data_IF_182627055582
#
_entry.id   IF_182627055582
#
_cell.length_a   1.000
_cell.length_b   1.000
_cell.length_c   1.000
_cell.angle_alpha   90.00
_cell.angle_beta   90.00
_cell.angle_gamma   90.00
#
_symmetry.space_group_name_H-M   'P 1'
#
loop_
_entity.id
_entity.type
_entity.pdbx_description
1 polymer ?
#
# COMPACT_ATOMS: atom_id res chain seq x y z
N UNK A 1 12.90 -47.13 4.30
CA UNK A 1 12.70 -46.93 6.12
C UNK A 1 14.18 -46.57 6.03
N UNK A 2 14.69 -45.78 7.14
CA UNK A 2 15.88 -45.67 7.70
C UNK A 2 15.73 -45.81 9.21
N UNK A 3 16.88 -45.93 9.49
CA UNK A 3 17.08 -46.64 11.00
C UNK A 3 18.17 -45.40 11.75
N UNK A 4 18.63 -44.32 10.96
CA UNK A 4 19.65 -43.43 10.98
C UNK A 4 19.47 -42.23 12.02
N UNK A 5 19.80 -41.78 13.19
CA UNK A 5 19.13 -40.56 13.72
C UNK A 5 18.89 -39.39 12.78
N UNK A 6 19.63 -39.12 12.02
CA UNK A 6 19.00 -38.07 11.30
C UNK A 6 18.60 -38.42 9.37
N UNK A 7 17.57 -38.25 8.93
CA UNK A 7 17.23 -38.72 7.53
C UNK A 7 16.77 -37.10 6.48
N UNK A 8 17.08 -36.68 6.08
CA UNK A 8 16.92 -36.02 4.72
C UNK A 8 15.88 -36.09 4.33
N UNK A 9 14.38 -35.55 4.02
CA UNK A 9 13.80 -35.75 3.42
C UNK A 9 13.62 -34.77 2.22
N UNK A 10 13.44 -35.06 0.89
CA UNK A 10 13.25 -34.02 -0.28
C UNK A 10 12.14 -34.46 -1.15
N UNK A 11 11.09 -34.86 -0.80
CA UNK A 11 9.96 -34.84 -1.37
C UNK A 11 8.61 -34.76 -0.60
N UNK A 12 7.68 -34.54 -0.80
CA UNK A 12 6.56 -33.80 -0.48
C UNK A 12 5.86 -35.09 0.46
N UNK A 13 4.86 -35.10 0.72
CA UNK A 13 4.22 -36.14 1.60
C UNK A 13 4.15 -36.23 2.79
N UNK A 14 3.39 -37.74 3.27
CA UNK A 14 2.85 -37.82 4.98
C UNK A 14 4.02 -38.90 5.67
N UNK A 15 4.87 -38.49 6.14
CA UNK A 15 5.84 -38.58 7.16
C UNK A 15 5.62 -39.76 8.58
N UNK A 16 5.90 -40.66 8.58
CA UNK A 16 5.86 -41.31 10.18
C UNK A 16 7.50 -41.73 10.61
N UNK A 17 7.25 -41.09 12.27
CA UNK A 17 8.65 -41.33 13.10
C UNK A 17 8.13 -42.49 14.20
N UNK A 18 8.94 -43.72 14.27
CA UNK A 18 8.57 -44.51 15.00
C UNK A 18 9.96 -44.28 15.69
N UNK A 19 9.60 -44.29 16.97
CA UNK A 19 10.72 -44.06 18.14
C UNK A 19 10.70 -45.58 19.30
N UNK A 20 11.51 -46.45 19.06
CA UNK A 20 11.52 -47.72 20.07
C UNK A 20 12.41 -48.10 20.69
N UNK A 21 12.15 -48.52 22.44
CA UNK A 21 13.37 -48.78 23.10
C UNK A 21 13.29 -50.72 23.14
N UNK A 22 14.82 -50.56 22.53
CA UNK A 22 14.91 -51.86 22.30
C UNK A 22 15.93 -52.20 23.78
N UNK A 23 15.71 -51.68 24.82
CA UNK A 23 16.08 -52.28 26.35
C UNK A 23 15.06 -52.56 27.38
N UNK A 24 14.18 -53.65 27.46
CA UNK A 24 12.97 -54.03 28.50
C UNK A 24 12.42 -54.42 27.48
N UNK A 25 11.24 -53.45 27.94
CA UNK A 25 9.58 -53.54 27.25
C UNK A 25 9.24 -53.32 25.90
N UNK A 26 10.35 -53.29 25.34
CA UNK A 26 9.82 -52.97 23.86
C UNK A 26 8.51 -52.18 23.67
N UNK A 27 8.75 -51.17 24.15
CA UNK A 27 7.89 -50.08 23.70
C UNK A 27 8.45 -49.02 22.31
N UNK A 28 7.07 -48.90 21.68
CA UNK A 28 7.27 -47.54 20.80
C UNK A 28 6.04 -47.07 20.82
N UNK A 29 6.61 -45.78 19.98
CA UNK A 29 5.86 -44.38 20.12
C UNK A 29 5.92 -43.94 18.06
N UNK A 30 4.66 -43.71 17.83
CA UNK A 30 4.85 -42.99 16.23
C UNK A 30 4.57 -42.30 16.33
N UNK A 31 5.16 -40.87 15.62
CA UNK A 31 4.47 -39.47 15.35
C UNK A 31 4.71 -39.58 13.48
N UNK A 32 3.18 -38.70 13.21
CA UNK A 32 3.44 -38.34 11.83
C UNK A 32 3.39 -36.94 11.49
N UNK A 33 3.99 -36.61 10.96
CA UNK A 33 3.94 -35.07 10.36
C UNK A 33 4.30 -34.83 8.94
N UNK A 34 3.78 -34.10 8.19
CA UNK A 34 3.91 -34.04 6.72
C UNK A 34 4.87 -32.96 5.76
N UNK A 35 5.13 -32.85 5.28
CA UNK A 35 6.11 -32.18 4.60
C UNK A 35 5.41 -31.82 3.31
N UNK A 36 4.90 -30.76 3.20
CA UNK A 36 4.51 -29.83 1.79
C UNK A 36 5.58 -28.98 1.18
N UNK A 37 5.52 -28.27 0.08
CA UNK A 37 5.57 -27.62 -0.89
C UNK A 37 5.16 -26.32 -0.57
N UNK A 38 6.57 -25.27 -0.49
CA UNK A 38 6.13 -23.77 0.14
C UNK A 38 7.56 -22.93 -0.81
N UNK A 39 6.59 -22.03 -1.46
CA UNK A 39 6.94 -21.22 -3.01
C UNK A 39 6.92 -19.44 -2.55
N UNK A 40 7.36 -18.68 -3.03
CA UNK A 40 7.15 -17.07 -2.52
C UNK A 40 5.79 -16.90 -3.16
N UNK A 41 5.04 -16.39 -2.99
CA UNK A 41 3.67 -16.50 -3.31
C UNK A 41 4.04 -15.21 -4.51
N UNK A 42 2.76 -15.39 -5.40
CA UNK A 42 2.59 -15.06 -6.36
C UNK A 42 1.62 -13.74 -6.13
N UNK A 43 1.90 -12.08 -5.96
CA UNK A 43 1.06 -11.33 -5.14
C UNK A 43 0.32 -10.39 -6.23
N UNK A 44 -0.64 -10.09 -6.15
CA UNK A 44 -1.07 -8.70 -6.91
C UNK A 44 -1.98 -8.00 -5.68
N UNK A 45 -2.11 -6.72 -6.20
CA UNK A 45 -2.53 -5.44 -5.29
C UNK A 45 -3.09 -4.73 -6.33
N UNK A 46 -4.26 -4.36 -5.67
CA UNK A 46 -4.99 -2.79 -6.28
C UNK A 46 -5.86 -2.10 -5.48
N UNK A 47 -5.93 -1.02 -5.83
CA UNK A 47 -6.94 -0.05 -4.59
C UNK A 47 -7.80 -0.16 -5.23
N UNK A 48 -9.12 -0.82 -4.59
CA UNK A 48 -10.43 -0.72 -5.31
C UNK A 48 -10.98 0.44 -5.03
N UNK A 49 -11.19 1.32 -4.13
CA UNK A 49 -11.60 2.88 -4.09
C UNK A 49 -11.38 3.38 -5.69
N UNK A 50 -12.12 4.30 -5.80
CA UNK A 50 -11.83 5.72 -6.82
C UNK A 50 -10.65 6.45 -6.03
N UNK A 51 -10.48 7.06 -7.14
CA UNK A 51 -9.32 8.03 -7.08
C UNK A 51 -10.04 9.53 -6.29
N UNK A 52 -9.22 9.64 -4.79
CA UNK A 52 -9.31 10.73 -4.28
C UNK A 52 -10.68 10.53 -4.09
N UNK A 53 -11.02 9.03 -3.02
CA UNK A 53 -12.47 8.84 -2.48
C UNK A 53 -11.97 9.62 -1.08
N UNK A 54 -13.42 9.64 -0.03
CA UNK A 54 -12.96 9.86 1.20
C UNK A 54 -12.57 8.94 2.21
N UNK A 55 -12.10 7.94 1.76
CA UNK A 55 -11.91 6.82 2.52
C UNK A 55 -11.24 5.69 1.17
N UNK A 56 -9.97 5.35 1.49
CA UNK A 56 -9.51 4.15 0.32
C UNK A 56 -9.42 2.87 0.84
N UNK A 57 -9.16 1.98 0.11
CA UNK A 57 -9.47 0.52 0.01
C UNK A 57 -8.04 -0.32 -0.72
N UNK A 58 -6.85 -1.22 -0.15
CA UNK A 58 -6.65 -2.25 -0.64
C UNK A 58 -6.54 -3.27 -1.06
N UNK A 59 -6.68 -4.19 -1.98
CA UNK A 59 -7.06 -5.45 -1.88
C UNK A 59 -6.24 -6.07 -2.58
N UNK A 60 -5.87 -6.71 -1.79
CA UNK A 60 -4.50 -8.24 -2.21
C UNK A 60 -4.75 -9.25 -1.93
N UNK A 61 -4.33 -10.07 -2.97
CA UNK A 61 -4.12 -11.88 -3.40
C UNK A 61 -3.10 -12.02 -3.60
N UNK A 62 -2.76 -13.06 -3.47
CA UNK A 62 -2.21 -13.97 -3.02
C UNK A 62 -2.25 -15.23 -3.56
N UNK A 63 -1.34 -15.75 -4.40
CA UNK A 63 -1.41 -17.23 -4.88
C UNK A 63 -0.19 -18.22 -5.19
N UNK A 64 -0.94 -19.59 -5.11
CA UNK A 64 0.64 -20.14 -4.49
C UNK A 64 -0.18 -21.87 -3.55
N UNK A 65 0.91 -22.36 -3.33
CA UNK A 65 0.54 -23.67 -2.80
C UNK A 65 0.83 -23.65 -1.30
N UNK A 66 1.22 -22.06 -0.62
CA UNK A 66 0.87 -21.65 0.68
C UNK A 66 -0.20 -21.26 1.62
N UNK A 67 -0.10 -21.27 2.33
CA UNK A 67 -0.80 -20.24 3.61
C UNK A 67 -0.72 -19.06 3.78
N UNK A 68 -1.32 -18.12 3.66
CA UNK A 68 -0.68 -16.69 3.28
C UNK A 68 -1.21 -15.46 4.55
N UNK A 69 -0.39 -14.67 4.79
CA UNK A 69 -0.37 -13.62 5.76
C UNK A 69 -0.45 -12.28 4.91
N UNK A 70 -1.00 -11.09 5.26
CA UNK A 70 -0.78 -10.17 4.04
C UNK A 70 -0.63 -8.77 5.64
N UNK A 71 0.26 -8.22 5.09
CA UNK A 71 0.30 -6.63 6.04
C UNK A 71 1.04 -5.14 4.96
N UNK A 72 -0.22 -4.56 5.59
CA UNK A 72 0.44 -2.97 4.94
C UNK A 72 1.49 -2.14 5.66
N UNK A 73 2.18 -1.91 4.75
CA UNK A 73 3.61 -1.75 5.24
C UNK A 73 4.67 -1.60 6.70
N UNK A 74 4.01 -1.34 7.55
CA UNK A 74 4.52 -2.07 9.16
C UNK A 74 3.68 -2.67 10.11
N UNK A 75 2.31 -2.48 9.69
CA UNK A 75 1.12 -2.85 10.95
C UNK A 75 1.61 -4.43 10.39
N UNK A 76 0.22 -4.63 11.37
CA UNK A 76 -0.06 -6.16 11.93
C UNK A 76 -0.18 -7.48 10.79
N UNK A 77 0.14 -8.60 10.83
CA UNK A 77 -0.23 -9.32 10.28
C UNK A 77 -1.92 -9.67 10.09
N UNK A 78 -2.50 -10.14 9.06
CA UNK A 78 -3.76 -11.01 8.94
C UNK A 78 -3.95 -11.51 8.13
N UNK A 79 -5.51 -12.75 8.23
CA UNK A 79 -5.18 -13.42 6.92
C UNK A 79 -6.00 -12.91 5.84
N UNK A 80 -6.63 -12.12 5.74
CA UNK A 80 -7.17 -11.07 4.78
C UNK A 80 -6.13 -10.24 4.47
N UNK A 81 -6.52 -10.09 2.70
CA UNK A 81 -5.88 -9.34 1.92
C UNK A 81 -6.28 -7.60 1.92
N UNK A 82 -7.44 -7.31 2.54
CA UNK A 82 -8.20 -6.18 2.38
C UNK A 82 -7.82 -5.19 3.64
N UNK A 83 -7.24 -3.97 3.01
CA UNK A 83 -7.14 -2.91 3.79
C UNK A 83 -8.06 -1.82 3.93
N UNK A 84 -8.63 -1.27 4.91
CA UNK A 84 -9.33 0.00 5.01
C UNK A 84 -8.89 1.15 5.26
N UNK A 85 -9.57 2.52 5.40
CA UNK A 85 -8.74 3.49 5.72
C UNK A 85 -7.46 4.01 5.81
N UNK A 86 -6.79 3.52 3.98
CA UNK A 86 -5.94 3.68 3.70
C UNK A 86 -6.10 5.09 3.81
N UNK A 87 -4.29 5.20 4.01
CA UNK A 87 -3.58 6.91 4.04
C UNK A 87 -3.18 6.82 2.18
N UNK A 88 -3.41 7.96 1.48
CA UNK A 88 -2.67 8.77 0.34
C UNK A 88 -1.33 8.20 0.13
N UNK A 89 -0.96 8.11 -0.57
CA UNK A 89 0.92 7.82 -1.07
C UNK A 89 0.73 6.55 -1.50
N UNK A 90 2.30 6.32 -0.97
CA UNK A 90 2.83 5.34 -1.52
C UNK A 90 2.33 3.84 -1.08
N UNK A 91 2.31 2.70 -0.62
CA UNK A 91 2.28 1.36 0.22
C UNK A 91 3.13 0.44 0.20
N UNK A 92 3.18 -0.46 1.30
CA UNK A 92 3.73 -1.52 0.53
C UNK A 92 3.07 -2.49 1.36
N UNK A 93 2.20 -3.60 0.18
CA UNK A 93 1.90 -4.62 1.00
C UNK A 93 2.86 -6.10 0.80
N UNK A 94 3.44 -6.47 2.41
CA UNK A 94 3.46 -7.67 2.19
C UNK A 94 2.80 -8.65 2.28
N UNK A 95 3.30 -9.71 1.90
CA UNK A 95 2.47 -11.05 2.17
C UNK A 95 3.77 -11.92 2.48
N UNK A 96 3.67 -12.86 3.57
CA UNK A 96 4.16 -14.60 3.84
C UNK A 96 3.30 -15.29 3.72
N UNK A 97 3.87 -16.46 3.94
CA UNK A 97 3.51 -17.71 3.92
C UNK A 97 4.06 -18.28 5.19
N UNK A 98 2.92 -18.92 5.86
CA UNK A 98 3.01 -19.52 7.57
C UNK A 98 3.78 -20.40 7.27
N UNK A 99 4.10 -21.20 6.01
CA UNK A 99 4.81 -22.12 5.55
C UNK A 99 6.49 -21.70 5.82
N UNK A 100 7.16 -20.62 5.92
CA UNK A 100 8.20 -20.26 6.12
C UNK A 100 8.90 -19.95 4.40
N UNK A 101 8.36 -19.61 3.81
CA UNK A 101 9.41 -19.51 2.13
C UNK A 101 9.67 -17.59 2.07
N UNK A 102 9.45 -17.19 3.21
CA UNK A 102 9.69 -15.62 3.08
C UNK A 102 8.97 -14.88 2.68
N UNK A 103 8.88 -13.29 2.29
CA UNK A 103 8.31 -12.47 2.35
C UNK A 103 7.72 -11.96 0.89
N UNK A 104 7.24 -11.37 0.29
CA UNK A 104 6.97 -11.13 -1.16
C UNK A 104 6.57 -9.73 -0.58
N UNK A 105 7.16 -8.80 -1.99
CA UNK A 105 6.68 -7.08 -1.02
C UNK A 105 5.60 -6.95 -3.04
N UNK A 106 4.93 -5.90 -2.46
CA UNK A 106 4.16 -4.79 -3.70
C UNK A 106 4.01 -4.03 -3.50
N UNK A 107 4.12 -2.91 -3.98
CA UNK A 107 4.03 -0.98 -3.96
C UNK A 107 2.70 -1.34 -4.83
N UNK A 108 2.14 -0.08 -4.15
CA UNK A 108 0.39 -0.09 -4.37
C UNK A 108 0.26 1.45 -4.62
N UNK A 109 0.04 2.56 -5.07
CA UNK A 109 -0.13 3.61 -4.98
C UNK A 109 -1.37 4.13 -4.53
N UNK A 110 -1.54 4.87 -3.76
CA UNK A 110 -3.00 5.44 -3.57
C UNK A 110 -3.15 6.84 -3.78
N UNK A 111 -4.03 7.37 -4.33
CA UNK A 111 -4.29 8.57 -4.97
C UNK A 111 -5.22 9.34 -4.33
N UNK A 112 -4.64 10.56 -3.86
CA UNK A 112 -5.77 11.75 -2.92
C UNK A 112 -4.50 13.08 -3.54
N UNK A 113 -5.86 13.96 -2.82
CA UNK A 113 -4.97 15.35 -2.43
C UNK A 113 -4.70 15.70 -0.92
N UNK A 114 -4.09 16.51 -0.78
CA UNK A 114 -3.87 17.34 0.98
C UNK A 114 -4.81 17.96 1.24
N UNK A 115 -5.81 17.49 2.29
CA UNK A 115 -6.94 18.13 2.59
C UNK A 115 -6.22 19.52 3.64
N UNK A 116 -4.97 19.64 3.96
CA UNK A 116 -4.15 21.02 4.44
C UNK A 116 -2.69 21.03 3.45
N UNK A 117 -2.39 22.25 4.18
CA UNK A 117 -1.04 22.70 4.12
C UNK A 117 -0.21 23.43 4.72
N UNK A 118 0.60 24.03 5.25
CA UNK A 118 0.97 25.08 6.50
C UNK A 118 2.32 25.64 5.76
N UNK A 119 2.50 26.54 5.05
CA UNK A 119 3.43 27.62 4.44
C UNK A 119 4.42 28.31 5.47
N UNK A 120 5.01 27.86 6.42
CA UNK A 120 5.42 28.38 7.93
C UNK A 120 7.22 28.07 7.81
N UNK A 121 7.73 27.38 6.58
CA UNK A 121 9.35 27.52 6.29
C UNK A 121 10.02 25.88 6.95
N UNK A 122 9.14 25.31 7.69
CA UNK A 122 9.40 24.13 7.81
C UNK A 122 10.06 22.58 7.61
N UNK A 123 9.84 23.19 6.20
CA UNK A 123 10.06 21.80 5.23
C UNK A 123 9.03 21.06 5.51
N UNK A 124 7.67 20.77 5.54
CA UNK A 124 6.68 20.28 5.78
C UNK A 124 5.47 20.91 5.59
N UNK A 125 4.59 19.88 4.31
CA UNK A 125 3.90 20.61 4.45
C UNK A 125 3.42 22.27 3.95
N UNK A 126 5.09 22.79 3.42
CA UNK A 126 4.93 24.10 2.52
C UNK A 126 4.37 24.64 1.69
N UNK A 127 3.86 23.77 0.70
CA UNK A 127 4.09 24.26 -0.62
C UNK A 127 2.49 22.87 -0.61
N UNK A 128 1.19 23.57 -1.33
CA UNK A 128 0.19 22.42 -1.92
C UNK A 128 0.36 21.89 -3.27
N UNK A 129 0.29 20.64 -3.25
CA UNK A 129 0.08 20.09 -4.36
C UNK A 129 -0.41 18.53 -4.49
N UNK A 130 -0.81 18.10 -5.72
CA UNK A 130 -0.90 16.85 -5.63
C UNK A 130 0.22 15.71 -6.30
N UNK A 131 1.18 15.37 -5.50
CA UNK A 131 2.21 14.80 -5.86
C UNK A 131 2.36 13.21 -6.37
N UNK A 132 1.03 13.03 -6.56
CA UNK A 132 0.54 11.56 -7.09
C UNK A 132 0.54 11.68 -8.50
N UNK A 133 0.15 12.82 -9.27
CA UNK A 133 0.33 13.14 -10.26
C UNK A 133 1.79 13.63 -11.21
N UNK A 134 2.59 13.53 -10.35
CA UNK A 134 3.75 14.54 -10.86
C UNK A 134 4.54 13.71 -12.41
N UNK A 135 3.99 12.52 -12.48
CA UNK A 135 4.38 11.83 -13.93
C UNK A 135 3.32 12.07 -15.13
N UNK A 136 2.19 12.82 -14.94
CA UNK A 136 0.99 13.65 -15.62
C UNK A 136 1.90 14.55 -16.01
N UNK A 137 2.58 15.10 -17.08
CA UNK A 137 2.89 16.11 -17.31
C UNK A 137 2.27 16.71 -18.52
N UNK A 138 1.06 16.78 -18.53
CA UNK A 138 -0.50 17.48 -19.46
C UNK A 138 -0.66 17.96 -17.58
N UNK A 139 -1.16 17.28 -16.99
CA UNK A 139 -2.09 17.58 -15.69
C UNK A 139 -1.78 19.01 -14.99
N UNK A 140 -3.30 19.60 -14.94
CA UNK A 140 -3.08 21.05 -14.22
C UNK A 140 -4.10 21.35 -13.74
N UNK A 141 -3.48 21.84 -12.53
CA UNK A 141 -4.59 22.75 -11.20
C UNK A 141 -5.11 24.17 -11.14
N UNK A 142 -5.85 24.15 -10.71
CA UNK A 142 -6.39 25.88 -10.95
C UNK A 142 -6.80 25.76 -9.58
N UNK A 143 -5.79 26.58 -8.69
CA UNK A 143 -6.69 27.09 -7.49
C UNK A 143 -7.51 28.09 -7.76
N UNK A 144 -8.49 28.62 -6.84
CA UNK A 144 -9.45 29.92 -6.65
C UNK A 144 -10.03 29.99 -5.24
N UNK A 145 -10.19 31.20 -4.59
CA UNK A 145 -10.34 32.09 -3.30
C UNK A 145 -12.34 31.62 -3.59
N UNK A 146 -12.64 31.63 -2.30
CA UNK A 146 -13.98 31.14 -1.69
C UNK A 146 -14.99 32.32 -3.06
N UNK A 147 -14.88 33.29 -3.38
CA UNK A 147 -15.34 34.00 -4.48
C UNK A 147 -15.37 33.49 -5.87
N UNK A 148 -14.24 32.42 -6.27
CA UNK A 148 -14.07 31.91 -7.85
C UNK A 148 -13.05 32.45 -8.28
N UNK A 149 -12.13 33.84 -8.00
CA UNK A 149 -11.15 34.32 -8.51
C UNK A 149 -10.06 33.52 -9.05
N UNK A 150 -9.67 33.19 -9.89
CA UNK A 150 -8.06 32.09 -9.93
C UNK A 150 -7.11 32.90 -9.25
N UNK A 151 -6.48 32.50 -8.51
CA UNK A 151 -5.11 33.04 -7.68
C UNK A 151 -4.09 31.99 -8.43
N UNK A 152 -4.19 30.92 -9.28
CA UNK A 152 -2.64 30.18 -9.21
C UNK A 152 -3.62 29.29 -10.50
N UNK A 153 -2.36 29.08 -10.89
CA UNK A 153 -2.08 27.58 -11.62
C UNK A 153 -0.98 27.10 -11.69
N UNK A 154 -1.25 25.44 -11.40
CA UNK A 154 -0.04 24.99 -10.91
C UNK A 154 0.29 23.40 -11.71
N UNK A 155 1.28 22.58 -11.59
CA UNK A 155 1.50 21.68 -12.25
C UNK A 155 1.79 20.51 -11.45
N UNK A 156 0.97 19.48 -11.28
CA UNK A 156 1.83 18.33 -10.35
C UNK A 156 3.20 17.92 -10.06
N UNK A 157 3.80 18.25 -11.50
CA UNK A 157 5.22 18.05 -11.18
C UNK A 157 5.86 18.97 -10.96
N UNK A 158 5.43 20.35 -10.76
CA UNK A 158 5.83 21.32 -10.00
C UNK A 158 6.02 21.50 -8.50
N UNK A 159 6.37 22.55 -8.09
CA UNK A 159 6.96 22.92 -6.40
C UNK A 159 5.66 22.94 -6.31
N UNK A 160 4.59 23.32 -6.46
CA UNK A 160 3.38 23.63 -5.60
C UNK A 160 2.83 24.99 -5.35
N UNK A 161 1.83 25.07 -4.63
CA UNK A 161 1.25 26.77 -4.22
C UNK A 161 1.99 26.87 -3.01
N UNK A 162 2.71 27.95 -2.79
CA UNK A 162 3.03 28.39 -1.29
C UNK A 162 2.64 29.21 -0.72
N UNK A 163 0.70 29.68 -1.05
CA UNK A 163 -0.45 29.93 -0.33
C UNK A 163 0.13 31.91 -0.78
N UNK A 164 0.83 32.22 -1.41
CA UNK A 164 0.90 33.88 -1.79
C UNK A 164 0.08 33.70 -3.21
N UNK A 165 -0.51 34.74 -3.24
CA UNK A 165 -1.04 35.80 -4.72
C UNK A 165 -0.32 37.28 -5.12
N UNK A 166 0.08 37.48 -6.05
CA UNK A 166 0.78 38.44 -6.18
C UNK A 166 1.78 39.16 -5.01
N UNK A 167 2.97 38.25 -4.70
CA UNK A 167 4.07 38.48 -3.11
C UNK A 167 3.14 38.48 -2.24
N UNK A 168 1.81 38.77 -2.19
CA UNK A 168 1.50 38.91 -0.86
C UNK A 168 0.70 37.58 -0.07
N UNK A 169 0.97 37.32 1.20
CA UNK A 169 0.13 35.95 1.87
C UNK A 169 -1.06 35.55 2.08
N UNK A 170 -1.69 34.83 1.59
CA UNK A 170 -2.92 34.19 1.72
C UNK A 170 -3.81 34.44 2.78
N UNK A 171 -4.58 34.31 3.59
CA UNK A 171 -5.59 34.14 4.49
C UNK A 171 -5.59 32.86 4.97
N UNK A 172 -5.66 32.58 5.87
CA UNK A 172 -5.87 31.03 6.54
C UNK A 172 -7.46 31.04 6.31
N UNK A 173 -7.75 29.94 5.25
CA UNK A 173 -8.88 29.97 5.24
C UNK A 173 -9.59 28.77 4.03
N UNK A 174 -10.07 28.20 3.74
CA UNK A 174 -10.52 26.98 2.63
C UNK A 174 -9.92 28.01 1.26
N UNK A 175 -9.74 27.15 0.66
CA UNK A 175 -9.25 27.27 -1.16
C UNK A 175 -10.26 25.87 -1.93
N UNK A 176 -10.16 26.31 -2.85
CA UNK A 176 -11.37 25.74 -3.61
C UNK A 176 -10.30 24.80 -5.23
N UNK A 177 -9.85 23.67 -5.73
CA UNK A 177 -9.29 23.48 -7.07
C UNK A 177 -10.32 23.27 -8.20
N UNK A 178 -9.52 23.31 -9.54
CA UNK A 178 -10.36 22.56 -10.18
C UNK A 178 -8.32 21.63 -10.85
N UNK A 179 -8.66 20.27 -11.07
CA UNK A 179 -7.41 19.31 -11.50
C UNK A 179 -8.26 19.03 -12.52
N UNK A 180 -7.22 18.99 -13.63
CA UNK A 180 -7.65 18.05 -15.35
C UNK A 180 -6.25 16.79 -15.12
N UNK A 181 -6.47 15.86 -15.61
CA UNK A 181 -5.47 14.94 -15.36
C UNK A 181 -5.98 14.00 -16.28
N UNK A 182 -4.96 12.66 -16.22
CA UNK A 182 -5.94 11.34 -17.28
C UNK A 182 -5.75 10.45 -16.52
N UNK A 183 -6.89 9.55 -16.07
CA UNK A 183 -7.29 8.48 -15.26
C UNK A 183 -5.58 7.30 -15.21
N UNK A 184 -5.71 7.08 -14.31
CA UNK A 184 -4.06 5.88 -13.89
C UNK A 184 -4.32 4.82 -14.70
N UNK A 185 -5.47 4.19 -14.62
CA UNK A 185 -5.66 2.76 -15.42
C UNK A 185 -6.34 2.94 -16.53
N UNK A 186 -6.91 3.95 -17.27
CA UNK A 186 -7.55 3.86 -18.23
C UNK A 186 -7.14 4.79 -19.04
N UNK A 187 -6.29 5.87 -18.91
CA UNK A 187 -6.14 7.02 -19.19
C UNK A 187 -6.41 8.03 -20.35
N UNK A 188 -7.83 7.67 -19.79
CA UNK A 188 -9.39 8.78 -20.28
C UNK A 188 -9.10 10.07 -19.51
N UNK A 189 -9.61 11.43 -20.00
CA UNK A 189 -9.11 12.62 -19.74
C UNK A 189 -10.67 12.42 -18.32
N UNK A 190 -9.93 13.02 -17.07
CA UNK A 190 -10.60 13.32 -16.28
C UNK A 190 -10.67 15.08 -15.40
N UNK A 191 -11.62 14.96 -14.89
CA UNK A 191 -11.54 16.25 -13.96
C UNK A 191 -12.08 16.17 -12.14
N UNK A 192 -11.57 16.97 -11.18
CA UNK A 192 -11.82 16.68 -10.00
C UNK A 192 -11.93 17.94 -9.38
N UNK A 193 -12.68 18.48 -8.86
CA UNK A 193 -12.98 19.66 -8.19
C UNK A 193 -12.85 19.03 -6.58
N UNK A 194 -12.34 19.97 -5.72
CA UNK A 194 -12.10 19.50 -4.23
C UNK A 194 -11.60 21.05 -3.82
N UNK A 195 -11.68 20.87 -2.57
CA UNK A 195 -11.13 22.03 -1.61
C UNK A 195 -9.95 21.70 -0.85
N UNK A 196 -9.34 22.67 0.05
CA UNK A 196 -8.44 22.30 0.92
C UNK A 196 -8.09 23.51 1.58
N UNK A 197 -7.61 23.56 2.93
CA UNK A 197 -7.29 24.64 3.85
C UNK A 197 -5.52 24.98 3.84
N UNK A 198 -5.63 25.82 3.76
CA UNK A 198 -4.55 26.67 4.18
C UNK A 198 -4.30 27.50 5.17
N UNK A 199 -3.10 26.67 6.33
CA UNK A 199 -3.30 26.69 8.20
C UNK A 199 -1.83 27.52 8.21
N UNK A 200 -1.77 28.82 9.06
CA UNK A 200 -0.68 29.78 9.16
C UNK A 200 -0.43 29.97 10.86
#
# INVERSE_FOLDING_TARGET
LSTDAAYLIDQIGVYSLEVSNTVGSNCSTLAFFTVSESENPTVTATVSSEDFADSHTIIATATGSGIYEFSLDQGPWQDSGTFTGVRPGERTVNVRDLNGCGITTFLVFVVDYPAYFTPNGDGYNDTWNIEALSDQMASKIYIFDRFGKLLKQIMPAGEGWDGTYNGQKMPTTDYWFLLYYNDLDTADPKQLRGHFTLKR
#
